data_IF_572925467914
#
_entry.id   IF_572925467914
#
_cell.length_a   1.000
_cell.length_b   1.000
_cell.length_c   1.000
_cell.angle_alpha   90.00
_cell.angle_beta   90.00
_cell.angle_gamma   90.00
#
_symmetry.space_group_name_H-M   'P 1'
#
loop_
_entity.id
_entity.type
_entity.pdbx_description
1 polymer ?
#
# COMPACT_ATOMS: atom_id res chain seq x y z
N UNK A 1 1.01 -14.46 23.60
CA UNK A 1 0.54 -15.32 22.71
C UNK A 1 1.55 -15.99 22.38
N UNK A 2 1.30 -16.93 21.83
CA UNK A 2 2.17 -18.56 21.57
C UNK A 2 2.48 -17.73 19.71
N UNK A 3 3.83 -18.55 19.58
CA UNK A 3 4.39 -18.03 18.46
C UNK A 3 3.52 -19.23 17.65
N UNK A 4 2.74 -19.53 17.61
CA UNK A 4 1.74 -20.99 16.44
C UNK A 4 0.73 -19.50 16.24
N UNK A 5 0.45 -18.06 16.62
CA UNK A 5 -1.58 -17.59 16.61
C UNK A 5 -0.84 -16.96 15.31
N UNK A 6 0.69 -16.14 15.09
CA UNK A 6 1.13 -15.23 14.25
C UNK A 6 0.37 -15.22 13.13
N UNK A 7 0.49 -16.52 12.31
CA UNK A 7 -0.45 -16.39 11.40
C UNK A 7 -1.54 -16.53 11.06
N UNK A 8 -2.60 -16.99 12.19
CA UNK A 8 -3.71 -16.67 12.30
C UNK A 8 -4.20 -15.17 12.55
N UNK A 9 -3.46 -14.76 13.12
CA UNK A 9 -3.74 -13.05 13.44
C UNK A 9 -3.41 -12.79 12.05
N UNK A 10 -1.90 -12.83 11.19
CA UNK A 10 -2.06 -12.34 10.32
C UNK A 10 -2.96 -12.69 9.61
N UNK A 11 -3.41 -13.49 8.66
CA UNK A 11 -4.17 -14.08 7.40
C UNK A 11 -5.72 -13.40 8.26
N UNK A 12 -6.08 -12.72 9.31
CA UNK A 12 -6.97 -12.28 9.94
C UNK A 12 -7.02 -10.55 9.84
N UNK A 13 -5.40 -10.33 9.67
CA UNK A 13 -5.76 -8.63 9.32
C UNK A 13 -5.89 -8.80 8.11
N UNK A 14 -5.92 -9.38 7.29
CA UNK A 14 -5.98 -8.84 5.85
C UNK A 14 -7.43 -8.48 5.57
N UNK A 15 -7.19 -7.33 4.37
CA UNK A 15 -8.55 -6.96 3.76
C UNK A 15 -8.90 -8.24 2.50
N UNK A 16 -10.32 -8.02 2.15
CA UNK A 16 -10.56 -9.34 1.09
C UNK A 16 -10.03 -9.00 -0.26
N UNK A 17 -9.16 -7.69 -0.90
CA UNK A 17 -8.20 -8.06 -1.94
C UNK A 17 -6.88 -7.81 -2.12
N UNK A 18 -6.53 -7.71 -0.32
CA UNK A 18 -5.36 -8.70 -0.23
C UNK A 18 -5.21 -10.02 -0.17
N UNK A 19 -6.52 -10.58 0.45
CA UNK A 19 -6.68 -11.96 0.45
C UNK A 19 -6.30 -12.66 -1.26
N UNK A 20 -7.76 -12.44 -2.06
CA UNK A 20 -7.35 -12.44 -3.09
C UNK A 20 -5.91 -12.66 -4.08
N UNK A 21 -5.05 -11.38 -3.86
CA UNK A 21 -4.06 -10.88 -4.08
C UNK A 21 -3.19 -12.25 -3.81
N UNK A 22 -3.16 -12.92 -2.36
CA UNK A 22 -2.24 -13.98 -2.12
C UNK A 22 -2.97 -14.77 -3.02
N UNK A 23 -4.03 -15.54 -3.09
CA UNK A 23 -4.51 -16.27 -3.84
C UNK A 23 -3.74 -16.59 -4.73
N UNK A 24 -4.32 -15.58 -5.84
CA UNK A 24 -3.47 -15.21 -7.07
C UNK A 24 -1.86 -15.99 -7.24
N UNK A 25 -1.23 -15.17 -6.21
CA UNK A 25 0.01 -14.96 -6.07
C UNK A 25 0.39 -16.50 -5.52
N UNK A 26 -0.13 -17.21 -4.82
CA UNK A 26 0.07 -18.44 -4.81
C UNK A 26 -0.19 -19.73 -6.14
N UNK A 27 -1.07 -19.09 -6.57
CA UNK A 27 -1.39 -20.40 -8.14
C UNK A 27 -0.13 -19.87 -8.79
N UNK A 28 0.39 -18.52 -9.32
CA UNK A 28 1.56 -18.68 -10.32
C UNK A 28 2.77 -18.76 -9.79
N UNK A 29 3.41 -18.85 -8.31
CA UNK A 29 4.37 -19.36 -7.98
C UNK A 29 4.90 -20.60 -7.40
N UNK A 30 3.60 -20.88 -7.42
CA UNK A 30 3.90 -22.39 -6.74
C UNK A 30 2.88 -23.11 -7.68
N UNK A 31 4.19 -23.98 -8.39
CA UNK A 31 4.25 -25.33 -9.48
C UNK A 31 4.16 -26.59 -8.63
N UNK A 32 3.03 -27.32 -9.16
CA UNK A 32 3.20 -28.57 -8.53
C UNK A 32 2.39 -29.31 -7.21
N UNK A 33 2.83 -30.71 -6.58
CA UNK A 33 2.02 -30.85 -5.37
C UNK A 33 1.52 -29.87 -4.37
N UNK A 34 1.56 -29.04 -4.17
CA UNK A 34 1.74 -27.56 -3.64
C UNK A 34 0.55 -27.02 -3.14
N UNK A 35 -0.32 -27.22 -4.07
CA UNK A 35 -2.34 -26.11 -3.87
C UNK A 35 -2.18 -26.48 -1.62
N UNK A 36 -1.45 -27.45 -0.97
CA UNK A 36 -1.64 -27.49 0.18
C UNK A 36 -1.38 -25.87 1.10
N UNK A 37 -0.44 -25.63 0.51
CA UNK A 37 -0.51 -24.12 1.59
C UNK A 37 -1.40 -22.86 1.19
N UNK A 38 -2.42 -23.32 0.10
CA UNK A 38 -3.78 -22.27 -0.40
C UNK A 38 -4.87 -22.99 0.44
N UNK A 39 -4.78 -23.92 0.22
CA UNK A 39 -5.78 -24.85 1.31
C UNK A 39 -5.78 -24.73 2.89
N UNK A 40 -4.60 -24.55 3.30
CA UNK A 40 -4.21 -24.61 4.96
C UNK A 40 -4.40 -22.94 5.33
N UNK A 41 -4.19 -22.03 4.12
CA UNK A 41 -4.72 -20.95 4.36
C UNK A 41 -6.11 -20.26 4.15
N UNK A 42 -6.93 -21.31 3.21
CA UNK A 42 -8.34 -21.18 3.43
C UNK A 42 -9.25 -21.97 4.52
N UNK A 43 -7.89 -22.85 4.86
CA UNK A 43 -9.07 -22.99 6.18
C UNK A 43 -8.69 -22.33 7.32
N UNK A 44 -7.63 -21.84 7.89
CA UNK A 44 -7.15 -21.19 8.45
C UNK A 44 -8.00 -19.47 8.34
N UNK A 45 -8.07 -18.85 7.55
CA UNK A 45 -9.15 -18.13 7.14
C UNK A 45 -10.39 -18.34 7.71
N UNK A 46 -11.41 -19.52 7.94
CA UNK A 46 -12.11 -19.53 7.81
C UNK A 46 -12.86 -19.41 9.09
N UNK A 47 -11.50 -19.84 10.21
CA UNK A 47 -11.44 -20.24 11.71
C UNK A 47 -12.11 -18.76 12.47
N UNK A 48 -12.99 -18.73 13.08
CA UNK A 48 -13.35 -18.00 14.38
C UNK A 48 -12.27 -17.15 14.85
N UNK A 49 -11.88 -18.65 15.80
CA UNK A 49 -10.82 -18.76 16.69
C UNK A 49 -9.79 -19.67 16.36
N UNK A 50 -8.49 -19.94 16.47
CA UNK A 50 -7.19 -20.52 15.81
C UNK A 50 -7.21 -21.61 16.64
N UNK A 51 -7.69 -22.82 15.99
CA UNK A 51 -7.69 -24.13 16.46
C UNK A 51 -6.85 -24.95 15.87
N UNK A 52 -5.46 -25.50 16.16
CA UNK A 52 -4.81 -26.44 15.57
C UNK A 52 -5.36 -27.92 15.69
N UNK A 53 -5.66 -28.55 16.37
CA UNK A 53 -6.11 -29.36 16.57
C UNK A 53 -6.81 -30.16 15.51
N UNK A 54 -8.02 -29.05 15.34
CA UNK A 54 -8.97 -28.95 14.30
C UNK A 54 -8.48 -29.07 12.63
N UNK A 55 -7.03 -28.22 12.49
CA UNK A 55 -6.22 -28.29 11.31
C UNK A 55 -5.94 -29.92 11.10
N UNK A 56 -5.04 -30.27 12.05
CA UNK A 56 -4.71 -31.77 11.99
C UNK A 56 -5.43 -32.24 11.55
N UNK A 57 -6.81 -32.68 12.27
CA UNK A 57 -7.62 -33.60 12.16
C UNK A 57 -8.22 -33.33 10.75
N UNK A 58 -8.40 -32.39 10.03
CA UNK A 58 -9.00 -31.92 8.50
C UNK A 58 -7.88 -32.25 7.82
N UNK A 59 -7.07 -32.30 7.73
CA UNK A 59 -5.43 -32.41 7.20
C UNK A 59 -4.69 -33.70 7.16
N UNK A 60 -5.57 -34.88 8.26
CA UNK A 60 -4.42 -35.75 8.79
C UNK A 60 -4.06 -36.76 7.45
N UNK A 61 -4.53 -37.02 6.26
CA UNK A 61 -4.15 -37.70 5.12
C UNK A 61 -3.19 -36.98 4.27
N UNK A 62 -2.70 -34.90 4.70
CA UNK A 62 -1.75 -34.76 3.54
C UNK A 62 -0.62 -34.78 4.54
N UNK A 63 0.52 -35.01 3.67
CA UNK A 63 2.41 -34.99 4.41
C UNK A 63 2.39 -34.07 4.99
N UNK A 64 1.77 -32.49 5.22
CA UNK A 64 2.52 -31.40 5.15
C UNK A 64 2.05 -30.97 6.76
N UNK A 65 0.74 -31.84 7.11
CA UNK A 65 0.23 -32.29 8.65
C UNK A 65 1.36 -32.21 9.36
N UNK A 66 2.19 -33.81 9.23
CA UNK A 66 3.49 -33.93 9.92
C UNK A 66 4.40 -33.17 10.44
N UNK A 67 4.08 -32.00 10.14
CA UNK A 67 5.37 -31.28 10.05
C UNK A 67 4.68 -29.73 10.10
N UNK A 68 3.44 -29.56 10.63
CA UNK A 68 2.55 -28.22 10.43
C UNK A 68 3.27 -27.26 10.75
N UNK A 69 4.13 -26.88 11.79
CA UNK A 69 4.43 -25.77 12.33
C UNK A 69 5.45 -25.25 11.33
N UNK A 70 6.71 -26.06 10.10
CA UNK A 70 7.13 -25.90 9.60
C UNK A 70 6.26 -25.14 7.78
N UNK A 71 5.29 -26.03 8.13
CA UNK A 71 4.09 -25.39 6.76
C UNK A 71 3.40 -24.25 7.18
N UNK A 72 3.21 -23.94 8.77
CA UNK A 72 3.08 -22.55 8.84
C UNK A 72 4.10 -22.09 8.68
N UNK A 73 5.32 -21.75 9.06
CA UNK A 73 6.09 -21.20 8.87
C UNK A 73 6.14 -20.42 7.44
N UNK A 74 6.42 -21.07 6.33
CA UNK A 74 6.23 -21.05 5.32
C UNK A 74 5.17 -20.13 4.76
N UNK A 75 3.95 -20.82 5.36
CA UNK A 75 2.74 -20.46 4.67
C UNK A 75 2.94 -18.44 5.68
N UNK A 76 3.61 -18.40 6.63
CA UNK A 76 3.07 -16.74 7.16
C UNK A 76 4.45 -16.31 6.16
N UNK A 77 5.29 -16.65 5.94
CA UNK A 77 6.47 -16.06 5.22
C UNK A 77 6.20 -15.78 3.72
N UNK A 78 5.40 -16.72 3.07
CA UNK A 78 4.61 -16.70 1.53
C UNK A 78 3.47 -15.66 1.88
N UNK A 79 2.93 -15.27 2.33
CA UNK A 79 1.69 -14.31 2.83
C UNK A 79 2.47 -12.77 3.10
N UNK A 80 3.55 -12.94 3.59
CA UNK A 80 4.36 -11.75 3.80
C UNK A 80 5.17 -11.40 2.67
N UNK A 81 5.44 -12.01 2.00
CA UNK A 81 6.19 -12.28 0.34
C UNK A 81 5.29 -11.27 -1.00
N UNK A 82 4.39 -12.28 -0.91
CA UNK A 82 2.77 -11.63 -1.61
C UNK A 82 2.47 -10.53 -0.89
N UNK A 83 1.78 -10.26 0.10
CA UNK A 83 1.53 -8.35 0.59
C UNK A 83 3.28 -7.19 -0.08
N UNK A 84 3.84 -7.64 0.36
CA UNK A 84 5.16 -6.91 -0.20
C UNK A 84 5.13 -6.60 -1.59
N UNK A 85 4.69 -8.16 -1.96
CA UNK A 85 4.20 -7.47 -4.20
C UNK A 85 3.19 -6.82 -4.24
N UNK A 86 2.33 -6.87 -3.79
CA UNK A 86 1.04 -6.12 -3.42
C UNK A 86 1.11 -4.68 -3.24
N UNK A 87 1.59 -4.44 -1.96
CA UNK A 87 2.43 -3.28 -1.65
C UNK A 87 3.56 -2.65 -2.58
N UNK A 88 4.02 -3.62 -3.67
CA UNK A 88 5.37 -2.40 -3.92
C UNK A 88 4.40 -2.04 -5.07
N UNK A 89 3.37 -1.42 -5.10
CA UNK A 89 2.86 0.06 -5.15
C UNK A 89 3.57 1.08 -4.56
N UNK A 90 5.14 0.70 -4.34
CA UNK A 90 5.89 1.40 -4.57
C UNK A 90 6.66 1.95 -6.05
N UNK A 91 5.76 1.66 -7.05
CA UNK A 91 5.57 1.91 -8.34
C UNK A 91 4.97 2.98 -8.45
N UNK A 92 3.86 3.38 -7.15
CA UNK A 92 3.02 4.53 -7.47
C UNK A 92 4.18 5.65 -6.35
N UNK A 93 4.77 5.49 -5.58
CA UNK A 93 5.34 6.36 -4.53
C UNK A 93 6.90 6.92 -5.28
N UNK A 94 7.63 5.95 -5.53
CA UNK A 94 8.73 6.27 -6.54
C UNK A 94 8.08 6.94 -8.01
N UNK A 95 6.60 6.92 -8.73
CA UNK A 95 6.01 7.82 -9.84
C UNK A 95 5.90 9.37 -9.16
N UNK A 96 5.09 9.39 -7.88
CA UNK A 96 4.83 10.38 -7.34
C UNK A 96 6.06 11.45 -6.81
N UNK A 97 7.17 10.66 -6.02
CA UNK A 97 8.99 10.99 -6.12
C UNK A 97 9.52 11.91 -7.31
N UNK A 98 9.08 10.77 -8.31
CA UNK A 98 9.53 11.44 -9.42
C UNK A 98 9.50 12.57 -10.29
N UNK A 99 7.76 12.52 -10.14
CA UNK A 99 7.05 13.64 -10.75
C UNK A 99 7.31 14.91 -9.72
N UNK A 100 7.55 14.77 -8.35
CA UNK A 100 7.76 15.83 -7.27
C UNK A 100 9.40 16.78 -7.57
N UNK A 101 10.12 15.37 -7.86
CA UNK A 101 11.83 15.95 -8.31
C UNK A 101 12.04 16.53 -9.45
N UNK A 102 10.73 16.62 -10.53
CA UNK A 102 10.80 16.70 -11.47
C UNK A 102 10.55 18.27 -11.61
N UNK A 103 9.09 18.25 -10.66
CA UNK A 103 8.55 19.96 -10.28
C UNK A 103 9.90 20.67 -9.98
N UNK A 104 10.48 20.32 -8.59
CA UNK A 104 11.23 21.08 -8.66
C UNK A 104 12.87 21.51 -8.97
N UNK A 105 13.17 20.21 -9.80
CA UNK A 105 14.05 20.59 -10.34
C UNK A 105 14.07 22.03 -11.71
N UNK A 106 12.72 21.64 -12.57
CA UNK A 106 11.74 22.73 -13.01
C UNK A 106 12.17 23.88 -12.69
N UNK A 107 11.70 23.99 -11.53
CA UNK A 107 11.65 25.68 -10.06
C UNK A 107 12.67 26.23 -10.16
N UNK A 108 14.06 25.07 -9.85
CA UNK A 108 15.13 25.46 -9.82
C UNK A 108 15.68 26.43 -11.19
N UNK A 109 15.51 25.66 -12.35
CA UNK A 109 15.70 26.17 -13.62
C UNK A 109 14.97 27.67 -13.52
N UNK A 110 13.98 27.88 -12.74
CA UNK A 110 13.31 28.90 -13.20
C UNK A 110 11.63 29.07 -14.54
N UNK A 111 11.45 27.70 -14.28
CA UNK A 111 10.81 26.88 -15.30
C UNK A 111 9.22 26.62 -14.96
N UNK A 112 9.09 28.02 -14.40
CA UNK A 112 7.70 27.90 -13.18
C UNK A 112 6.58 27.12 -13.83
N UNK A 113 6.35 27.63 -15.25
CA UNK A 113 5.03 27.41 -15.98
C UNK A 113 4.75 25.44 -16.09
N UNK A 114 6.10 25.26 -16.59
CA UNK A 114 6.41 23.97 -16.69
C UNK A 114 6.04 23.00 -15.28
N UNK A 115 6.78 23.66 -14.42
CA UNK A 115 6.81 22.53 -12.67
C UNK A 115 5.50 22.41 -12.43
N UNK A 116 4.49 23.49 -12.84
CA UNK A 116 3.10 24.14 -11.94
C UNK A 116 2.41 22.69 -12.67
N UNK A 117 3.17 22.06 -14.20
CA UNK A 117 1.97 21.17 -14.97
C UNK A 117 2.25 19.81 -14.89
N UNK A 118 3.72 20.03 -13.87
CA UNK A 118 4.22 18.48 -13.52
C UNK A 118 3.38 18.19 -11.86
N UNK A 119 2.97 19.60 -11.00
CA UNK A 119 2.45 19.41 -9.97
C UNK A 119 0.85 18.97 -10.01
N UNK A 120 0.54 19.24 -10.79
CA UNK A 120 -1.53 19.54 -11.31
C UNK A 120 -1.06 17.89 -11.42
N UNK A 121 -0.54 17.11 -12.09
CA UNK A 121 -0.05 15.66 -12.27
C UNK A 121 0.01 15.04 -11.08
N UNK A 122 0.81 14.99 -10.30
CA UNK A 122 1.06 14.96 -9.35
C UNK A 122 -0.01 14.95 -8.11
N UNK A 123 -0.98 15.97 -7.99
CA UNK A 123 -1.67 16.21 -7.12
C UNK A 123 -3.21 15.35 -7.54
N UNK A 124 -3.14 15.12 -8.82
CA UNK A 124 -4.23 14.46 -9.15
C UNK A 124 -3.93 13.15 -9.01
N UNK A 125 -2.77 12.41 -8.53
CA UNK A 125 -2.05 10.78 -8.84
C UNK A 125 -2.22 10.89 -7.23
N UNK A 126 -1.84 12.07 -6.48
CA UNK A 126 -1.45 11.52 -5.31
C UNK A 126 -3.10 12.09 -4.39
N UNK A 127 -4.28 12.74 -4.79
CA UNK A 127 -5.62 12.16 -4.37
C UNK A 127 -6.34 10.64 -4.60
N UNK A 128 -5.64 10.64 -5.99
CA UNK A 128 -6.54 9.31 -6.41
C UNK A 128 -5.84 8.25 -5.39
N UNK A 129 -4.57 8.04 -4.93
CA UNK A 129 -3.87 7.23 -4.38
C UNK A 129 -3.50 7.25 -2.64
N UNK A 130 -4.72 8.35 -2.36
CA UNK A 130 -4.97 8.83 -1.00
C UNK A 130 -3.28 8.95 -0.33
N UNK A 131 -2.19 9.92 -1.03
CA UNK A 131 -0.81 9.77 -0.49
C UNK A 131 -0.98 11.21 0.22
N UNK A 132 -1.79 11.56 0.96
CA UNK A 132 -1.71 13.15 2.00
C UNK A 132 -0.45 13.87 1.67
N UNK A 133 0.51 13.20 2.11
CA UNK A 133 2.02 13.72 2.26
C UNK A 133 2.57 14.27 1.02
N UNK A 134 2.49 13.61 -0.35
CA UNK A 134 2.50 14.50 -1.50
C UNK A 134 1.56 15.64 -1.71
N UNK A 135 0.60 15.64 -1.12
CA UNK A 135 -0.34 16.82 -1.74
C UNK A 135 0.25 18.09 -0.97
N UNK A 136 1.02 18.24 0.33
CA UNK A 136 1.34 18.97 1.17
C UNK A 136 2.35 19.19 0.37
N UNK A 137 3.43 18.66 -0.09
CA UNK A 137 4.49 18.60 -0.52
C UNK A 137 4.43 19.93 -2.19
N UNK A 138 3.28 19.81 -2.46
CA UNK A 138 2.79 20.39 -4.40
C UNK A 138 2.40 21.45 -3.27
N UNK A 139 1.36 21.53 -2.31
CA UNK A 139 1.11 22.77 -1.89
C UNK A 139 2.51 24.09 -1.67
N UNK A 140 3.82 23.21 -0.66
CA UNK A 140 4.10 24.21 -0.22
C UNK A 140 5.09 24.25 -2.01
N UNK A 141 5.30 23.71 -2.76
CA UNK A 141 6.03 24.00 -4.07
C UNK A 141 5.29 24.57 -4.96
N UNK A 142 3.91 24.60 -4.50
CA UNK A 142 2.67 26.03 -5.73
C UNK A 142 2.92 27.28 -4.77
N UNK A 143 3.29 27.23 -3.97
CA UNK A 143 3.01 28.21 -2.75
C UNK A 143 4.51 29.18 -2.77
N UNK A 144 5.93 28.49 -3.05
CA UNK A 144 7.46 29.14 -3.59
C UNK A 144 7.12 29.53 -5.36
N UNK A 145 6.49 28.72 -6.27
CA UNK A 145 6.18 29.28 -7.30
C UNK A 145 5.60 30.48 -7.72
N UNK A 146 4.46 30.53 -6.40
CA UNK A 146 3.83 32.08 -6.56
C UNK A 146 4.50 33.32 -6.09
N UNK A 147 5.53 32.98 -4.84
CA UNK A 147 6.12 34.10 -4.72
C UNK A 147 7.35 34.31 -5.62
N UNK A 148 8.25 33.21 -6.15
CA UNK A 148 8.81 33.57 -7.37
C UNK A 148 8.09 34.04 -8.41
N UNK A 149 7.23 34.00 -8.71
CA UNK A 149 6.46 34.79 -9.82
C UNK A 149 6.03 35.88 -9.80
N UNK A 150 6.18 36.47 -8.59
CA UNK A 150 5.43 38.19 -8.16
C UNK A 150 4.18 38.66 -8.38
N UNK A 151 3.42 37.39 -8.77
CA UNK A 151 2.39 37.69 -8.87
C UNK A 151 1.27 37.80 -6.96
N UNK A 152 1.63 38.80 -6.51
CA UNK A 152 0.97 39.28 -5.21
C UNK A 152 -0.07 38.65 -4.88
N UNK A 153 -1.06 38.95 -6.27
CA UNK A 153 -2.58 38.90 -6.03
C UNK A 153 -2.90 37.00 -6.39
N UNK A 154 -2.22 36.64 -7.22
CA UNK A 154 -2.30 35.16 -7.25
C UNK A 154 -1.86 34.54 -5.84
N UNK A 155 -1.06 34.99 -5.13
CA UNK A 155 -0.13 34.07 -4.03
C UNK A 155 -1.03 34.70 -2.56
N UNK A 156 -1.81 35.81 -2.47
CA UNK A 156 -3.19 35.61 -1.77
C UNK A 156 -4.10 35.01 -1.90
N UNK A 157 -4.18 34.75 -3.57
CA UNK A 157 -5.60 33.40 -3.79
C UNK A 157 -5.48 32.32 -3.32
N UNK A 158 -4.44 31.63 -3.40
CA UNK A 158 -3.68 30.64 -3.08
C UNK A 158 -4.17 30.53 -1.66
N UNK A 159 -3.04 31.20 -0.80
CA UNK A 159 -2.94 30.90 0.58
C UNK A 159 -4.63 31.29 1.21
N UNK A 160 -5.84 32.12 0.38
CA UNK A 160 -7.25 32.22 1.05
C UNK A 160 -7.58 30.62 1.05
N UNK A 161 -7.74 30.22 -0.04
CA UNK A 161 -7.96 28.86 -0.63
C UNK A 161 -7.38 27.94 0.15
N UNK A 162 -6.20 27.52 0.61
CA UNK A 162 -5.74 26.75 1.03
C UNK A 162 -6.15 26.50 2.63
N UNK A 163 -6.65 27.64 3.01
CA UNK A 163 -7.23 28.11 4.46
C UNK A 163 -8.29 28.13 4.67
N UNK A 164 -9.34 28.14 3.92
CA UNK A 164 -10.77 27.79 3.51
C UNK A 164 -10.75 26.01 3.05
N UNK A 165 -9.98 25.26 2.58
CA UNK A 165 -9.63 23.88 2.30
C UNK A 165 -9.16 23.06 3.72
N UNK A 166 -8.56 23.63 4.41
CA UNK A 166 -8.16 23.51 6.04
C UNK A 166 -9.39 23.25 6.61
N UNK A 167 -10.19 25.05 6.58
CA UNK A 167 -11.29 24.76 8.00
C UNK A 167 -12.75 23.47 7.40
N UNK A 168 -12.11 23.43 6.07
CA UNK A 168 -13.23 22.63 5.80
C UNK A 168 -13.29 20.57 6.29
N UNK A 169 -11.43 20.77 6.07
CA UNK A 169 -11.26 19.43 6.98
C UNK A 169 -11.32 19.35 8.00
N UNK A 170 -11.36 20.29 9.17
CA UNK A 170 -11.38 20.17 10.46
C UNK A 170 -13.24 20.56 11.13
N UNK A 171 -13.87 20.34 9.57
CA UNK A 171 -15.55 19.81 9.89
C UNK A 171 -15.60 17.97 9.92
#
# INVERSE_FOLDING_TARGET
>A
MRPSDHLFDLIRSLNPSEKRHFKLYAQRHIVGEENNYLKLFDAIDKQSKYDEAALKKKFRLEKFVQQIHVAKNYLYNLVLKSLNEYHTVDSTNIQLRELLSSGEILFGKGLYKQASKILIKLKEKAYRYEKQIYVLEVVVLENKIAFALQDMEAAKKVIIKGAKEEEQLML
#
